data_IF_109034438219
#
_entry.id   IF_109034438219
#
_cell.length_a   1.000
_cell.length_b   1.000
_cell.length_c   1.000
_cell.angle_alpha   90.00
_cell.angle_beta   90.00
_cell.angle_gamma   90.00
#
_symmetry.space_group_name_H-M   'P 1'
#
loop_
_entity.id
_entity.type
_entity.pdbx_description
1 polymer ?
#
# COMPACT_ATOMS: atom_id res chain seq x y z
N UNK A 1 30.67 10.15 -20.80
CA UNK A 1 30.58 10.86 -19.50
C UNK A 1 30.90 10.20 -18.03
N UNK A 2 31.90 10.45 -17.33
CA UNK A 2 31.99 9.32 -16.14
C UNK A 2 31.01 10.26 -15.26
N UNK A 3 30.84 8.93 -13.94
CA UNK A 3 29.94 9.17 -13.06
C UNK A 3 30.93 10.65 -12.01
N UNK A 4 32.20 10.14 -11.78
CA UNK A 4 32.72 11.01 -11.22
C UNK A 4 32.83 12.97 -11.99
N UNK A 5 32.58 12.80 -13.17
CA UNK A 5 32.63 13.96 -13.74
C UNK A 5 31.22 14.61 -13.81
N UNK A 6 30.29 13.92 -13.80
CA UNK A 6 28.84 14.19 -13.58
C UNK A 6 28.79 14.33 -11.86
N UNK A 7 29.33 14.08 -11.05
CA UNK A 7 29.20 14.50 -9.84
C UNK A 7 29.70 16.17 -9.53
N UNK A 8 31.09 15.90 -9.79
CA UNK A 8 31.92 17.48 -9.96
C UNK A 8 31.24 18.55 -11.03
N UNK A 9 30.32 18.54 -11.76
CA UNK A 9 29.69 19.15 -12.37
C UNK A 9 28.27 19.86 -12.13
N UNK A 10 27.64 18.88 -11.35
CA UNK A 10 26.40 18.85 -11.05
C UNK A 10 26.24 19.27 -9.25
N UNK A 11 27.48 18.85 -8.35
CA UNK A 11 27.74 18.66 -6.78
C UNK A 11 26.88 18.05 -6.42
N UNK A 12 26.64 17.05 -6.91
CA UNK A 12 25.81 15.85 -6.78
C UNK A 12 26.69 14.44 -6.42
N UNK A 13 26.44 13.89 -5.27
CA UNK A 13 27.36 12.68 -4.56
C UNK A 13 27.36 11.89 -5.91
N UNK A 14 28.19 10.70 -5.73
CA UNK A 14 28.42 9.51 -6.99
C UNK A 14 27.12 8.50 -6.58
N UNK A 15 27.51 8.62 -5.13
CA UNK A 15 26.24 7.41 -4.20
C UNK A 15 24.93 7.59 -5.20
N UNK A 16 24.55 9.21 -5.15
CA UNK A 16 23.33 9.35 -6.04
C UNK A 16 23.03 9.34 -7.16
N UNK A 17 24.36 9.42 -7.76
CA UNK A 17 24.13 9.51 -9.34
C UNK A 17 24.03 7.50 -9.92
N UNK A 18 24.94 6.60 -8.87
CA UNK A 18 24.62 5.41 -8.99
C UNK A 18 23.55 5.18 -8.73
N UNK A 19 22.91 5.61 -7.61
CA UNK A 19 21.73 5.13 -7.05
C UNK A 19 20.39 4.88 -8.27
N UNK A 20 20.54 6.15 -8.78
CA UNK A 20 19.41 7.12 -9.95
C UNK A 20 19.79 5.92 -11.00
N UNK A 21 21.29 5.96 -11.35
CA UNK A 21 21.30 4.75 -12.84
C UNK A 21 20.54 3.27 -12.37
N UNK A 22 20.67 2.47 -11.13
CA UNK A 22 20.58 1.61 -10.87
C UNK A 22 19.12 1.43 -10.93
N UNK A 23 18.20 2.63 -10.52
CA UNK A 23 16.85 2.62 -10.15
C UNK A 23 16.16 2.62 -11.99
N UNK A 24 16.91 3.40 -12.39
CA UNK A 24 16.39 3.68 -13.96
C UNK A 24 16.37 2.38 -15.24
N UNK A 25 17.87 1.84 -14.48
CA UNK A 25 18.02 0.27 -15.30
C UNK A 25 16.63 -0.53 -15.25
N UNK A 26 16.51 -0.77 -13.67
CA UNK A 26 15.62 -1.77 -13.34
C UNK A 26 14.20 -1.44 -13.73
N UNK A 27 13.82 -0.12 -13.48
CA UNK A 27 12.14 0.43 -13.55
C UNK A 27 12.14 1.65 -14.85
N UNK A 28 12.84 1.75 -15.34
CA UNK A 28 13.35 2.73 -16.24
C UNK A 28 12.89 4.41 -15.56
N UNK A 29 12.21 5.36 -16.08
CA UNK A 29 11.64 6.59 -15.68
C UNK A 29 10.87 6.54 -14.13
N UNK A 30 10.36 5.69 -14.23
CA UNK A 30 9.15 5.12 -12.74
C UNK A 30 10.12 4.94 -11.63
N UNK A 31 11.10 4.59 -11.49
CA UNK A 31 12.08 4.27 -10.84
C UNK A 31 12.31 5.56 -10.24
N UNK A 32 12.11 6.94 -10.78
CA UNK A 32 13.29 8.05 -10.48
C UNK A 32 12.04 8.80 -9.60
N UNK A 33 11.18 8.48 -9.76
CA UNK A 33 9.81 9.35 -9.40
C UNK A 33 9.81 9.01 -7.80
N UNK A 34 9.56 10.54 -6.96
CA UNK A 34 9.54 10.64 -5.66
C UNK A 34 8.41 9.97 -5.03
N UNK A 35 8.42 8.68 -4.58
CA UNK A 35 6.87 8.11 -3.90
C UNK A 35 7.09 8.17 -2.41
N UNK A 36 7.86 9.23 -1.72
CA UNK A 36 7.68 9.10 -0.13
C UNK A 36 6.65 10.03 -0.11
N UNK A 37 5.92 9.37 1.04
CA UNK A 37 4.55 10.24 1.71
C UNK A 37 3.39 10.48 0.51
N UNK A 38 3.97 9.34 -0.94
CA UNK A 38 3.13 9.36 -1.23
C UNK A 38 2.27 7.83 -1.57
N UNK A 39 0.89 7.46 -1.43
CA UNK A 39 -0.10 5.82 -1.40
C UNK A 39 -0.13 5.73 -2.99
N UNK A 40 0.82 4.30 -3.61
CA UNK A 40 0.64 4.07 -5.05
C UNK A 40 -0.95 4.36 -5.07
N UNK A 41 -1.35 4.36 -6.49
CA UNK A 41 -2.55 4.54 -7.11
C UNK A 41 -3.31 3.07 -7.01
N UNK A 42 -4.42 2.87 -7.08
CA UNK A 42 -4.79 1.46 -7.10
C UNK A 42 -4.37 0.57 -8.36
N UNK A 43 -4.71 1.28 -9.13
CA UNK A 43 -3.97 0.99 -10.65
C UNK A 43 -3.04 0.33 -10.58
N UNK A 44 -2.02 0.77 -9.55
CA UNK A 44 -0.41 -0.22 -9.49
C UNK A 44 -0.53 -0.99 -8.86
N UNK A 45 -1.51 -1.21 -8.15
CA UNK A 45 -2.10 -2.14 -6.96
C UNK A 45 -2.05 -3.97 -7.95
N UNK A 46 -1.37 -4.51 -7.14
CA UNK A 46 -0.94 -6.68 -7.94
C UNK A 46 -2.58 -6.33 -7.46
N UNK A 47 -3.13 -7.70 -8.12
CA UNK A 47 -4.20 -8.76 -8.34
C UNK A 47 -4.17 -8.89 -6.43
N UNK A 48 -3.24 -9.45 -6.14
CA UNK A 48 -3.31 -10.02 -4.61
C UNK A 48 -3.41 -9.04 -3.95
N UNK A 49 -2.73 -7.83 -3.97
CA UNK A 49 -3.16 -6.83 -2.95
C UNK A 49 -4.28 -6.55 -2.87
N UNK A 50 -5.26 -6.41 -3.99
CA UNK A 50 -6.42 -5.80 -4.20
C UNK A 50 -7.48 -7.02 -3.31
N UNK A 51 -7.46 -8.25 -3.55
CA UNK A 51 -7.97 -9.35 -3.19
C UNK A 51 -7.83 -9.41 -1.73
N UNK A 52 -6.27 -8.81 -0.96
CA UNK A 52 -6.30 -9.28 0.23
C UNK A 52 -6.75 -7.82 0.90
N UNK A 53 -7.15 -6.81 0.22
CA UNK A 53 -8.13 -5.58 0.85
C UNK A 53 -9.55 -5.77 0.55
N UNK A 54 -9.79 -6.21 -0.41
CA UNK A 54 -11.56 -6.71 -0.30
C UNK A 54 -11.31 -7.79 1.01
N UNK A 55 -10.88 -8.66 1.12
CA UNK A 55 -10.81 -10.00 2.02
C UNK A 55 -11.02 -9.19 3.47
N UNK A 56 -10.12 -7.92 3.83
CA UNK A 56 -10.28 -7.10 5.09
C UNK A 56 -11.65 -6.71 4.92
N UNK A 57 -11.91 -6.42 4.36
CA UNK A 57 -13.07 -5.29 4.10
C UNK A 57 -14.27 -6.23 4.70
N UNK A 58 -14.63 -7.41 4.08
CA UNK A 58 -15.44 -8.20 4.17
C UNK A 58 -15.76 -8.85 5.54
N UNK A 59 -14.31 -9.58 6.30
CA UNK A 59 -13.85 -9.71 7.74
C UNK A 59 -14.12 -8.66 8.34
N UNK A 60 -14.26 -7.42 7.73
CA UNK A 60 -14.68 -6.38 8.90
C UNK A 60 -15.98 -6.38 9.33
N UNK A 61 -16.84 -6.37 7.80
CA UNK A 61 -18.28 -6.59 7.81
C UNK A 61 -19.04 -7.59 8.58
N UNK A 62 -18.26 -8.73 8.36
CA UNK A 62 -18.76 -9.95 8.71
C UNK A 62 -19.10 -10.13 10.20
N UNK A 63 -17.55 -9.36 10.67
CA UNK A 63 -17.24 -9.29 12.37
C UNK A 63 -18.27 -8.19 12.89
N UNK A 64 -19.02 -7.49 12.53
CA UNK A 64 -19.72 -6.18 12.74
C UNK A 64 -21.08 -6.80 12.50
N UNK A 65 -21.63 -7.77 11.66
CA UNK A 65 -23.64 -8.46 11.15
C UNK A 65 -22.99 -9.56 12.15
N UNK A 66 -21.87 -10.34 12.62
CA UNK A 66 -21.99 -10.89 13.97
C UNK A 66 -21.93 -10.52 14.98
N UNK A 67 -21.71 -9.11 15.49
CA UNK A 67 -22.02 -8.88 16.45
C UNK A 67 -23.72 -8.50 16.77
N UNK A 68 -23.97 -8.18 15.58
CA UNK A 68 -25.49 -7.84 15.32
C UNK A 68 -26.12 -8.85 15.78
N UNK A 69 -26.01 -9.70 14.91
CA UNK A 69 -26.97 -11.00 15.11
C UNK A 69 -26.77 -11.39 16.58
N UNK A 70 -25.59 -11.61 17.28
CA UNK A 70 -25.66 -11.90 18.66
C UNK A 70 -26.22 -11.02 19.85
N UNK A 71 -26.41 -9.36 19.50
CA UNK A 71 -26.89 -8.80 20.36
C UNK A 71 -28.73 -9.06 19.91
N UNK A 72 -29.03 -9.21 18.59
CA UNK A 72 -30.56 -9.56 18.68
C UNK A 72 -31.02 -10.84 19.35
N UNK A 73 -30.08 -11.82 19.03
CA UNK A 73 -30.50 -13.44 19.92
C UNK A 73 -30.66 -12.91 21.03
N UNK A 74 -29.42 -12.22 21.70
CA UNK A 74 -29.94 -11.90 23.56
C UNK A 74 -30.75 -10.87 23.32
N UNK A 75 -31.44 -9.72 22.63
CA UNK A 75 -32.24 -9.32 23.06
C UNK A 75 -34.04 -10.56 23.11
N UNK A 76 -33.82 -11.29 22.34
CA UNK A 76 -34.96 -12.18 21.84
C UNK A 76 -35.50 -12.75 23.33
N UNK A 77 -34.13 -13.69 23.57
CA UNK A 77 -34.02 -14.02 24.47
C UNK A 77 -34.58 -13.65 26.10
N UNK A 78 -34.63 -12.23 26.30
CA UNK A 78 -34.82 -11.91 27.42
C UNK A 78 -36.30 -11.68 27.13
N UNK A 79 -36.58 -10.96 26.11
CA UNK A 79 -38.22 -11.10 25.68
C UNK A 79 -39.24 -12.37 25.54
N UNK A 80 -38.74 -13.22 25.26
CA UNK A 80 -39.63 -14.84 25.46
C UNK A 80 -39.21 -15.08 26.54
N UNK A 81 -38.48 -14.48 28.03
CA UNK A 81 -38.69 -14.98 29.09
C UNK A 81 -39.92 -14.31 30.11
N UNK A 82 -40.02 -12.81 28.98
CA UNK A 82 -41.59 -12.41 29.68
C UNK A 82 -42.73 -13.13 29.54
#
# INVERSE_FOLDING_TARGET
MDYRQTSEQYKITYQQIYSWVKKYQEQGEAGLLDRRGKRRPPSEYIEEEKAAAKLRQLEAENRRLQIENDFLKKLNELEGRR
#
